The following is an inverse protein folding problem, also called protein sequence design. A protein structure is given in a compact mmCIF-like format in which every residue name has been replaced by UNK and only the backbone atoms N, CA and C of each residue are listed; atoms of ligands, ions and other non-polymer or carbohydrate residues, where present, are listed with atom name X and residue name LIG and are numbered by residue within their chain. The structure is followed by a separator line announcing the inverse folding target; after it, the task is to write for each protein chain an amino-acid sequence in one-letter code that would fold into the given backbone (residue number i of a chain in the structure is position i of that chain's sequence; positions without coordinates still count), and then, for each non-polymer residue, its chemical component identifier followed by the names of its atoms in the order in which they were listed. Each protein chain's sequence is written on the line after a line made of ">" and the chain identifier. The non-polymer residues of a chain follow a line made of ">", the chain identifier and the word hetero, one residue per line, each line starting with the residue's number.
data_IF_037298375331
#
_entry.id   IF_037298375331
#
_cell.length_a   1.000
_cell.length_b   1.000
_cell.length_c   1.000
_cell.angle_alpha   90.00
_cell.angle_beta   90.00
_cell.angle_gamma   90.00
#
_symmetry.space_group_name_H-M   'P 1'
#
loop_
_entity.id
_entity.type
_entity.pdbx_description
1 polymer ?
#
# COMPACT_ATOMS: atom_id res chain seq x y z
N UNK A 1 0.40 37.42 -33.98
CA UNK A 1 0.08 37.57 -32.52
C UNK A 1 -1.50 37.45 -31.94
N UNK A 2 -1.53 36.20 -31.10
CA UNK A 2 -2.16 36.57 -30.15
C UNK A 2 -3.10 37.01 -30.04
N UNK A 3 -4.58 35.56 -29.80
CA UNK A 3 -4.88 35.22 -28.43
C UNK A 3 -5.29 36.10 -27.54
N UNK A 4 -6.75 35.99 -27.43
CA UNK A 4 -7.26 36.89 -26.08
C UNK A 4 -8.73 36.79 -26.45
N UNK A 5 -9.47 35.80 -26.88
CA UNK A 5 -11.26 35.93 -26.29
C UNK A 5 -11.34 34.47 -25.85
N UNK A 6 -10.84 34.06 -24.99
CA UNK A 6 -11.61 33.14 -24.48
C UNK A 6 -12.02 33.48 -22.78
N UNK A 7 -12.24 34.07 -22.27
CA UNK A 7 -12.53 34.20 -21.00
C UNK A 7 -13.98 33.72 -20.81
N UNK A 8 -14.16 32.42 -21.04
CA UNK A 8 -15.36 31.73 -20.83
C UNK A 8 -14.88 30.07 -20.71
N UNK A 9 -14.22 30.00 -19.49
CA UNK A 9 -14.18 28.29 -18.78
C UNK A 9 -13.45 28.58 -17.71
N UNK A 10 -14.61 28.21 -16.81
CA UNK A 10 -13.85 27.34 -15.64
C UNK A 10 -14.06 28.46 -14.24
N UNK A 11 -14.52 29.16 -13.48
CA UNK A 11 -14.62 29.02 -12.60
C UNK A 11 -14.38 27.29 -12.15
N UNK A 12 -12.91 27.60 -11.19
CA UNK A 12 -13.08 26.08 -10.97
C UNK A 12 -13.49 25.99 -9.62
N UNK A 13 -14.40 25.29 -9.30
CA UNK A 13 -15.15 25.15 -8.47
C UNK A 13 -14.53 24.25 -7.33
N UNK A 14 -14.53 24.62 -6.43
CA UNK A 14 -13.83 23.70 -5.08
C UNK A 14 -13.82 22.66 -5.30
N UNK A 15 -12.78 21.63 -5.39
CA UNK A 15 -12.92 20.16 -5.55
C UNK A 15 -14.08 19.60 -3.96
N UNK A 16 -14.78 19.21 -4.17
CA UNK A 16 -16.20 18.96 -3.22
C UNK A 16 -15.00 18.04 -2.34
N UNK A 17 -15.34 17.33 -0.90
CA UNK A 17 -14.70 16.63 0.19
C UNK A 17 -15.41 15.37 -0.86
N UNK A 18 -16.34 15.12 -1.83
CA UNK A 18 -16.59 13.80 -2.55
C UNK A 18 -15.85 13.68 -4.09
N UNK A 19 -14.82 14.59 -4.40
CA UNK A 19 -13.88 14.33 -5.20
C UNK A 19 -12.54 13.82 -4.94
N UNK A 20 -12.01 14.39 -3.68
CA UNK A 20 -10.81 13.63 -3.11
C UNK A 20 -10.76 12.66 -1.81
N UNK A 21 -11.99 11.93 -1.73
CA UNK A 21 -12.16 10.61 -1.50
C UNK A 21 -12.07 9.53 -2.50
N UNK A 22 -12.69 10.03 -4.29
CA UNK A 22 -12.20 9.38 -4.84
C UNK A 22 -11.28 9.04 -5.55
N UNK A 23 -9.87 10.51 -5.98
CA UNK A 23 -9.14 10.22 -6.01
C UNK A 23 -8.08 9.18 -5.22
N UNK A 24 -8.44 9.51 -3.32
CA UNK A 24 -8.09 9.07 -2.52
C UNK A 24 -7.22 7.26 -2.77
N UNK A 25 -8.94 6.89 -3.37
CA UNK A 25 -9.58 5.23 -3.59
C UNK A 25 -8.51 4.82 -4.52
N UNK A 26 -8.31 6.14 -5.84
CA UNK A 26 -7.97 5.61 -7.08
C UNK A 26 -6.50 5.38 -6.99
N UNK A 27 -5.31 6.42 -6.06
CA UNK A 27 -4.22 6.23 -5.71
C UNK A 27 -3.86 5.11 -4.98
N UNK A 28 -4.46 4.61 -4.21
CA UNK A 28 -4.44 3.56 -2.78
C UNK A 28 -4.16 2.14 -3.70
N UNK A 29 -5.14 2.28 -4.80
CA UNK A 29 -5.40 0.56 -5.90
C UNK A 29 -4.47 1.03 -6.78
N UNK A 30 -3.96 1.86 -7.08
CA UNK A 30 -2.80 1.80 -8.16
C UNK A 30 -1.42 1.65 -8.04
N UNK A 31 -1.14 2.27 -6.58
CA UNK A 31 0.49 1.95 -5.85
C UNK A 31 -0.09 0.23 -5.04
N UNK A 32 -0.99 0.00 -4.87
CA UNK A 32 -1.13 -2.11 -4.55
C UNK A 32 -1.53 -2.55 -6.18
N UNK A 33 -1.59 -2.29 -7.76
CA UNK A 33 -1.29 -2.81 -8.66
C UNK A 33 0.32 -2.45 -8.76
N UNK A 34 0.70 -1.07 -8.87
CA UNK A 34 1.97 -1.03 -9.24
C UNK A 34 3.67 -2.09 -8.12
N UNK A 35 2.76 -2.10 -6.67
CA UNK A 35 3.22 -2.92 -6.00
C UNK A 35 3.73 -4.66 -6.10
N UNK A 36 2.27 -5.03 -6.85
CA UNK A 36 2.41 -6.50 -7.34
C UNK A 36 3.38 -6.47 -8.13
N UNK A 37 3.35 -5.41 -9.38
CA UNK A 37 3.96 -5.80 -10.66
C UNK A 37 5.65 -5.44 -10.06
N UNK A 38 5.85 -5.01 -9.60
CA UNK A 38 6.82 -4.54 -8.55
C UNK A 38 7.48 -6.25 -7.87
N UNK A 39 7.00 -6.89 -7.81
CA UNK A 39 6.77 -8.23 -6.66
C UNK A 39 7.31 -8.97 -7.31
N UNK A 40 6.33 -8.94 -8.84
CA UNK A 40 6.49 -9.72 -9.89
C UNK A 40 7.87 -9.94 -10.87
N UNK A 41 8.34 -8.74 -10.29
CA UNK A 41 9.65 -8.66 -11.11
C UNK A 41 10.73 -9.19 -10.24
N UNK A 42 10.75 -8.59 -9.13
CA UNK A 42 12.30 -9.36 -8.23
C UNK A 42 11.33 -10.95 -8.08
N UNK A 43 10.51 -11.34 -8.39
CA UNK A 43 10.46 -12.79 -8.15
C UNK A 43 11.20 -13.70 -9.92
N UNK A 44 11.29 -12.79 -11.21
CA UNK A 44 11.75 -13.12 -11.68
C UNK A 44 13.40 -13.00 -11.83
N UNK A 45 14.14 -12.47 -10.99
CA UNK A 45 15.47 -12.25 -10.07
C UNK A 45 16.06 -12.97 -9.68
N UNK A 46 14.89 -13.70 -8.70
CA UNK A 46 15.29 -14.60 -7.95
C UNK A 46 15.48 -15.99 -8.11
N UNK A 47 16.21 -16.72 -7.45
CA UNK A 47 15.79 -18.01 -7.53
C UNK A 47 14.79 -18.98 -7.90
N UNK A 48 14.08 -20.07 -8.15
CA UNK A 48 12.98 -20.50 -8.08
C UNK A 48 12.94 -20.89 -6.22
N UNK A 49 11.58 -19.92 -6.10
CA UNK A 49 10.99 -19.83 -4.40
C UNK A 49 10.66 -21.39 -3.97
N UNK A 50 11.33 -21.57 -2.76
CA UNK A 50 10.62 -22.59 -2.09
C UNK A 50 8.76 -22.55 -2.33
N UNK A 51 8.16 -23.45 -1.94
CA UNK A 51 6.23 -23.41 -1.77
C UNK A 51 6.33 -22.60 -0.52
N UNK A 52 5.99 -21.40 -0.48
CA UNK A 52 5.89 -20.65 0.59
C UNK A 52 4.31 -20.73 1.29
N UNK A 53 3.85 -20.85 2.05
CA UNK A 53 2.62 -20.92 2.81
C UNK A 53 2.42 -20.20 3.23
N UNK A 54 2.09 -18.46 3.14
CA UNK A 54 2.21 -17.45 3.74
C UNK A 54 0.59 -17.24 3.98
N UNK A 55 -0.05 -18.00 5.52
CA UNK A 55 -1.27 -17.64 5.81
C UNK A 55 -1.71 -15.64 5.87
N UNK A 56 -3.00 -15.56 5.10
CA UNK A 56 -3.24 -14.43 4.87
C UNK A 56 -4.05 -13.52 6.35
N UNK A 57 -3.63 -12.77 6.93
CA UNK A 57 -4.60 -12.36 7.95
C UNK A 57 -6.08 -12.26 7.42
N UNK A 58 -7.07 -11.86 8.05
CA UNK A 58 -8.42 -11.25 7.67
C UNK A 58 -8.74 -10.03 7.92
N UNK A 59 -9.08 -9.56 6.62
CA UNK A 59 -9.40 -8.10 6.70
C UNK A 59 -10.47 -7.60 7.77
N UNK A 60 -10.06 -6.61 8.72
CA UNK A 60 -10.51 -6.39 10.29
C UNK A 60 -10.89 -5.21 9.77
N UNK A 61 -11.65 -4.56 8.74
CA UNK A 61 -11.97 -3.23 8.44
C UNK A 61 -10.30 -2.37 8.14
N UNK A 62 -10.93 -1.07 7.88
CA UNK A 62 -9.83 0.01 7.47
C UNK A 62 -8.73 -0.06 8.74
N UNK A 63 -9.13 -0.25 9.78
CA UNK A 63 -8.02 -0.44 11.33
C UNK A 63 -6.94 -1.52 11.33
N UNK A 64 -7.72 -2.67 10.65
CA UNK A 64 -7.30 -4.09 10.79
C UNK A 64 -5.96 -3.85 9.19
N UNK A 65 -6.49 -2.73 8.25
CA UNK A 65 -5.32 -3.17 7.09
C UNK A 65 -4.27 -2.37 7.51
N UNK A 66 -4.25 -1.31 7.74
CA UNK A 66 -3.37 -0.05 8.80
C UNK A 66 -2.31 -0.99 9.28
N UNK A 67 -2.80 -1.58 10.29
CA UNK A 67 -2.22 -2.87 11.10
C UNK A 67 -1.30 -3.43 10.79
N UNK A 68 -1.48 -4.43 9.84
CA UNK A 68 -1.51 -5.39 8.93
C UNK A 68 -0.36 -4.95 8.28
N UNK A 69 -0.63 -3.94 7.39
CA UNK A 69 0.16 -3.15 6.42
C UNK A 69 1.56 -2.62 7.02
N UNK A 70 1.40 -1.83 8.02
CA UNK A 70 2.54 -0.97 8.98
C UNK A 70 3.68 -2.92 9.49
N UNK A 71 3.01 -3.47 9.86
CA UNK A 71 3.50 -4.81 9.84
C UNK A 71 4.48 -5.24 8.76
N UNK A 72 3.97 -5.37 7.54
CA UNK A 72 4.52 -5.82 6.60
C UNK A 72 5.69 -4.49 6.43
N UNK A 73 5.60 -3.51 6.31
CA UNK A 73 6.48 -2.23 5.64
C UNK A 73 7.85 -2.78 6.09
N UNK A 74 7.60 -2.86 8.15
CA UNK A 74 8.55 -3.37 8.86
C UNK A 74 9.38 -4.08 8.43
N UNK A 75 8.95 -5.32 8.09
CA UNK A 75 9.39 -6.66 8.05
C UNK A 75 10.60 -6.37 6.37
N UNK A 76 9.98 -5.18 5.87
CA UNK A 76 10.89 -5.02 4.33
C UNK A 76 11.90 -4.22 4.43
N UNK A 77 11.67 -3.25 5.74
CA UNK A 77 12.97 -2.29 6.20
C UNK A 77 14.51 -2.80 6.43
N UNK A 78 14.44 -4.29 6.38
CA UNK A 78 16.03 -4.75 6.71
C UNK A 78 16.91 -4.84 5.49
N UNK A 79 16.35 -4.84 4.51
CA UNK A 79 17.34 -4.45 3.01
C UNK A 79 16.78 -3.48 1.70
N UNK A 80 16.87 -2.25 1.86
CA UNK A 80 15.97 -1.42 0.99
C UNK A 80 17.22 -0.62 -0.05
N UNK A 81 17.16 -2.19 -0.72
CA UNK A 81 18.29 -1.84 -2.57
C UNK A 81 17.64 -2.23 -3.67
N UNK A 82 17.27 -1.78 -4.79
CA UNK A 82 16.74 -1.86 -5.70
C UNK A 82 15.39 -2.14 -5.61
N UNK A 83 14.71 -3.26 -6.84
CA UNK A 83 13.32 -3.74 -6.47
C UNK A 83 12.77 -3.34 -4.87
N UNK A 84 13.58 -4.25 -4.09
CA UNK A 84 13.26 -4.40 -3.35
C UNK A 84 12.96 -3.16 -1.99
N UNK A 85 13.79 -2.32 -2.57
CA UNK A 85 13.10 -0.75 -1.98
C UNK A 85 12.40 0.00 -2.51
N UNK A 86 12.05 -0.48 -3.33
CA UNK A 86 10.57 -0.29 -4.52
C UNK A 86 9.48 -0.51 -3.84
N UNK A 87 8.96 -1.69 -3.39
CA UNK A 87 8.35 -2.56 -2.65
C UNK A 87 7.86 -2.08 -1.77
N UNK A 88 9.36 -1.54 -0.67
CA UNK A 88 9.13 -0.91 0.61
C UNK A 88 8.16 -0.12 0.52
N UNK A 89 8.85 1.51 -0.40
CA UNK A 89 8.95 2.51 -0.85
C UNK A 89 7.03 2.56 -0.63
N UNK A 90 6.66 1.49 -2.09
CA UNK A 90 5.60 1.43 -2.20
C UNK A 90 4.33 0.93 -0.82
N UNK A 91 4.84 0.66 -0.44
CA UNK A 91 4.26 -0.42 0.89
C UNK A 91 3.93 0.34 1.82
N UNK A 92 5.11 1.26 2.29
CA UNK A 92 4.95 2.36 3.28
C UNK A 92 3.74 3.49 2.90
N UNK A 93 4.00 4.00 1.12
CA UNK A 93 2.93 5.13 0.50
C UNK A 93 1.70 4.51 1.16
N UNK A 94 1.55 3.36 0.80
CA UNK A 94 0.10 2.70 0.27
C UNK A 94 -0.30 2.80 2.20
N UNK A 95 0.28 2.83 2.97
CA UNK A 95 0.07 2.49 4.25
C UNK A 95 -0.34 4.01 4.96
N UNK A 96 0.56 5.10 4.36
CA UNK A 96 0.31 6.33 5.11
C UNK A 96 -0.94 6.84 4.36
N UNK A 97 -1.47 6.57 3.35
CA UNK A 97 -2.13 6.82 2.13
C UNK A 97 -4.03 6.46 3.14
N UNK A 98 -3.87 4.86 3.41
CA UNK A 98 -4.57 4.26 4.15
C UNK A 98 -5.28 4.84 6.16
N UNK A 99 -3.80 4.91 6.49
CA UNK A 99 -3.88 5.85 7.60
C UNK A 99 -4.69 7.60 7.29
N UNK A 100 -4.73 8.20 6.22
CA UNK A 100 -4.86 9.94 5.64
C UNK A 100 -6.27 9.64 5.57
N UNK A 101 -6.82 8.23 4.71
CA UNK A 101 -8.27 8.00 4.61
C UNK A 101 -9.17 7.24 5.32
N UNK A 102 -8.39 6.82 6.63
CA UNK A 102 -9.36 6.69 8.15
C UNK A 102 -9.00 7.95 9.05
N UNK A 103 -8.09 8.59 9.05
CA UNK A 103 -8.72 10.05 9.56
C UNK A 103 -9.45 10.48 8.94
N UNK A 104 -9.27 10.83 7.57
CA UNK A 104 -10.50 11.36 6.68
C UNK A 104 -12.11 10.69 7.58
N UNK A 105 -12.37 9.36 7.44
CA UNK A 105 -13.59 8.70 7.95
C UNK A 105 -13.98 8.95 9.52
N UNK A 106 -12.65 9.53 10.06
CA UNK A 106 -12.70 9.59 11.79
C UNK A 106 -12.48 8.23 12.57
N UNK A 107 -12.26 7.52 12.08
CA UNK A 107 -11.65 6.44 12.13
C UNK A 107 -10.36 6.71 13.88
N UNK A 108 -10.46 5.93 15.00
CA UNK A 108 -9.26 6.02 15.92
C UNK A 108 -8.39 4.93 14.69
N UNK A 109 -7.57 5.59 14.68
CA UNK A 109 -5.82 5.19 13.69
C UNK A 109 -5.28 4.66 15.02
N UNK A 110 -4.92 3.63 15.64
CA UNK A 110 -3.95 3.53 16.85
C UNK A 110 -2.51 3.15 16.34
N UNK A 111 -1.91 4.37 16.31
CA UNK A 111 0.15 4.19 16.00
C UNK A 111 0.59 3.19 17.05
N UNK A 112 0.05 1.92 16.52
CA UNK A 112 0.95 1.07 16.85
C UNK A 112 2.62 1.45 16.94
N UNK A 113 3.54 0.63 18.38
CA UNK A 113 5.08 1.26 18.00
C UNK A 113 5.32 0.46 17.08
N UNK A 114 6.53 1.11 16.23
CA UNK A 114 6.93 1.00 15.33
C UNK A 114 7.96 -0.66 15.73
N UNK A 115 7.43 -1.79 14.68
CA UNK A 115 8.22 -2.73 14.79
C UNK A 115 9.91 -2.19 15.19
N UNK A 116 10.08 -4.01 16.17
CA UNK A 116 11.56 -3.34 16.84
C UNK A 116 12.27 -3.94 15.58
N UNK A 117 13.39 -2.72 15.46
CA UNK A 117 13.85 -3.12 14.04
C UNK A 117 14.61 -4.60 13.79
N UNK A 118 14.12 -5.60 12.84
CA UNK A 118 14.58 -6.67 12.64
C UNK A 118 16.31 -7.21 12.62
N UNK A 119 16.62 -7.87 13.02
CA UNK A 119 18.20 -8.33 13.16
C UNK A 119 18.18 -8.40 12.08
N UNK A 120 19.50 -7.25 11.30
CA UNK A 120 19.91 -6.50 10.10
C UNK A 120 20.27 -7.85 8.94
N UNK A 121 19.64 -9.18 8.61
CA UNK A 121 19.89 -10.06 7.80
C UNK A 121 18.67 -10.92 7.35
N UNK A 122 18.04 -10.34 6.33
CA UNK A 122 16.95 -10.77 6.06
C UNK A 122 17.18 -12.50 5.19
N UNK A 123 17.27 -13.79 5.89
CA UNK A 123 17.60 -14.93 5.34
C UNK A 123 16.49 -14.95 4.19
N UNK A 124 17.06 -15.32 3.38
CA UNK A 124 16.43 -15.11 1.68
C UNK A 124 15.13 -16.38 1.85
N UNK A 125 14.96 -17.36 2.83
CA UNK A 125 13.68 -18.21 2.95
C UNK A 125 12.72 -16.49 3.74
N UNK A 126 13.22 -15.58 4.42
CA UNK A 126 12.10 -15.08 5.10
C UNK A 126 11.94 -13.66 4.14
N UNK A 127 12.85 -13.23 2.65
CA UNK A 127 12.53 -12.62 1.36
C UNK A 127 11.21 -13.48 0.86
N UNK A 128 11.57 -14.67 0.46
CA UNK A 128 10.47 -15.10 0.10
C UNK A 128 9.36 -15.04 0.88
N UNK A 129 8.99 -15.59 1.78
CA UNK A 129 7.69 -15.25 2.64
C UNK A 129 7.18 -14.09 2.90
N UNK A 130 8.00 -12.60 3.32
CA UNK A 130 7.76 -11.67 3.42
C UNK A 130 7.15 -10.98 1.79
N UNK A 131 7.50 -11.75 1.14
CA UNK A 131 6.83 -11.16 -0.72
C UNK A 131 5.70 -12.17 -0.79
N UNK A 132 5.16 -13.02 -0.41
CA UNK A 132 4.71 -13.85 -0.77
C UNK A 132 3.27 -12.87 0.46
N UNK A 133 3.32 -12.76 1.61
CA UNK A 133 2.87 -12.26 2.31
C UNK A 133 2.20 -10.92 1.88
N UNK A 134 3.03 -9.93 1.66
CA UNK A 134 2.51 -8.78 1.16
C UNK A 134 2.04 -9.17 -0.43
N UNK A 135 2.18 -9.89 -1.21
CA UNK A 135 1.55 -10.07 -2.52
C UNK A 135 0.06 -10.42 -2.02
N UNK A 136 -0.32 -11.61 -1.32
CA UNK A 136 -0.98 -11.97 -0.83
C UNK A 136 -2.43 -11.23 -0.52
N UNK A 137 -1.81 -10.39 0.49
CA UNK A 137 -2.36 -9.50 1.27
C UNK A 137 -2.94 -8.03 0.50
N UNK A 138 -2.32 -7.80 -0.48
CA UNK A 138 -2.06 -6.48 -1.48
C UNK A 138 -3.40 -7.39 -2.42
N UNK A 139 -3.27 -8.81 -2.87
CA UNK A 139 -4.70 -8.90 -3.71
C UNK A 139 -5.77 -9.62 -3.11
N UNK A 140 -5.74 -9.78 -1.81
CA UNK A 140 -6.93 -9.44 -1.19
C UNK A 140 -7.59 -8.18 -0.42
N UNK A 141 -6.90 -7.13 -0.15
CA UNK A 141 -7.15 -6.23 -0.42
C UNK A 141 -7.74 -5.26 -1.57
N UNK A 142 -7.21 -5.02 -2.67
CA UNK A 142 -7.60 -5.01 -3.70
C UNK A 142 -8.87 -5.92 -4.37
N UNK A 143 -9.13 -6.91 -3.99
CA UNK A 143 -10.90 -7.98 -3.97
C UNK A 143 -11.44 -7.22 -3.50
N UNK A 144 -11.27 -6.72 -2.25
CA UNK A 144 -12.19 -6.53 -0.99
C UNK A 144 -12.41 -4.76 -0.77
N UNK A 145 -11.42 -4.34 -1.56
CA UNK A 145 -11.13 -2.10 -1.21
C UNK A 145 -12.74 -1.56 -0.52
N UNK A 146 -13.55 -2.06 -2.10
CA UNK A 146 -15.06 -1.37 -2.10
C UNK A 146 -15.97 -1.56 -1.35
N UNK A 147 -15.34 -2.87 0.08
CA UNK A 147 -16.28 -3.55 1.03
C UNK A 147 -16.10 -3.08 2.46
N UNK A 148 -14.42 -2.48 2.08
CA UNK A 148 -14.07 -2.07 3.45
C UNK A 148 -14.69 -0.69 3.41
N UNK A 149 -15.52 -0.96 4.33
CA UNK A 149 -17.04 0.36 4.53
C UNK A 149 -16.33 0.53 6.09
N UNK A 150 -16.18 0.29 6.81
CA UNK A 150 -15.78 0.71 8.43
C UNK A 150 -14.25 0.58 8.51
N UNK A 151 -14.19 1.01 9.95
CA UNK A 151 -12.69 1.07 10.62
C UNK A 151 -13.39 -0.21 11.77
#
# INVERSE_FOLDING_TARGET
>A
MRLLLALLYVCSGLPTKGDSMGQNMGNIVSIAQTTLVHIKELRTQLPAAPHVDAATPPLEGLAGIIQHLGALDDELQSAPTGLLGQIQADVSSLHGRLRSLAQSRGCAVWDGAAGAPGDGRFPESRLYLTLAKVQRYLDEVLHNMNKVKVC
#
